data_IF_455326484175
#
_entry.id   IF_455326484175
#
_cell.length_a   1.000
_cell.length_b   1.000
_cell.length_c   1.000
_cell.angle_alpha   90.00
_cell.angle_beta   90.00
_cell.angle_gamma   90.00
#
_symmetry.space_group_name_H-M   'P 1'
#
loop_
_entity.id
_entity.type
_entity.pdbx_description
1 polymer ?
#
# COMPACT_ATOMS: atom_id res chain seq x y z
N UNK A 1 -33.20 13.44 6.28
CA UNK A 1 -31.59 13.88 5.51
C UNK A 1 -30.75 14.35 6.46
N UNK A 2 -29.48 13.71 6.35
CA UNK A 2 -27.87 14.49 6.41
C UNK A 2 -28.19 15.39 5.20
N UNK A 3 -27.35 16.86 5.46
CA UNK A 3 -28.40 17.76 4.21
C UNK A 3 -26.99 17.69 3.25
N UNK A 4 -27.14 17.63 1.75
CA UNK A 4 -26.28 17.51 0.84
C UNK A 4 -25.04 17.65 0.85
N UNK A 5 -24.87 18.77 1.58
CA UNK A 5 -23.84 20.08 1.77
C UNK A 5 -22.91 19.30 2.76
N UNK A 6 -23.64 18.51 3.74
CA UNK A 6 -22.43 17.25 4.33
C UNK A 6 -21.44 16.40 3.48
N UNK A 7 -22.57 16.16 2.68
CA UNK A 7 -21.63 15.29 1.76
C UNK A 7 -20.66 15.74 0.88
N UNK A 8 -20.92 16.71 0.47
CA UNK A 8 -20.00 17.26 -0.33
C UNK A 8 -19.13 18.11 0.42
N UNK A 9 -19.08 18.51 1.50
CA UNK A 9 -18.11 18.65 2.43
C UNK A 9 -17.07 17.76 3.00
N UNK A 10 -17.32 16.75 3.15
CA UNK A 10 -16.51 15.57 3.57
C UNK A 10 -16.30 14.99 2.49
N UNK A 11 -16.51 15.09 1.06
CA UNK A 11 -15.74 14.39 -0.14
C UNK A 11 -14.78 15.33 -0.57
N UNK A 12 -15.20 16.87 -0.20
CA UNK A 12 -13.88 17.75 -0.40
C UNK A 12 -12.90 17.31 0.48
N UNK A 13 -13.19 17.43 2.23
CA UNK A 13 -12.18 17.32 3.10
C UNK A 13 -11.20 15.74 2.58
N UNK A 14 -11.91 14.96 2.36
CA UNK A 14 -11.42 13.25 2.06
C UNK A 14 -10.56 13.10 0.73
N UNK A 15 -10.86 14.02 -0.44
CA UNK A 15 -10.08 14.51 -1.35
C UNK A 15 -9.05 15.25 -1.48
N UNK A 16 -8.88 15.97 -0.48
CA UNK A 16 -7.71 16.62 -0.18
C UNK A 16 -6.68 15.65 1.06
N UNK A 17 -6.97 15.08 1.67
CA UNK A 17 -6.10 14.08 2.29
C UNK A 17 -5.84 12.99 1.61
N UNK A 18 -6.24 12.28 0.44
CA UNK A 18 -6.55 11.26 -0.47
C UNK A 18 -4.87 11.82 -0.84
N UNK A 19 -5.10 12.88 -1.95
CA UNK A 19 -3.97 13.69 -2.51
C UNK A 19 -2.77 13.94 -1.91
N UNK A 20 -3.13 14.33 -0.22
CA UNK A 20 -2.09 14.71 0.80
C UNK A 20 -0.82 13.67 1.00
N UNK A 21 -1.69 12.01 1.23
CA UNK A 21 -1.54 10.84 1.01
C UNK A 21 -0.53 10.63 0.07
N UNK A 22 -1.10 10.61 -1.17
CA UNK A 22 -0.02 10.10 -2.42
C UNK A 22 0.67 10.97 -2.84
N UNK A 23 0.75 12.31 -1.93
CA UNK A 23 2.21 13.51 -2.27
C UNK A 23 2.76 12.94 -1.64
N UNK A 24 2.47 12.50 -0.60
CA UNK A 24 3.68 11.88 0.69
C UNK A 24 4.26 10.33 0.20
N UNK A 25 3.41 9.46 -0.29
CA UNK A 25 4.23 8.36 -0.64
C UNK A 25 4.95 8.49 -2.12
N UNK A 26 4.60 9.31 -3.14
CA UNK A 26 5.64 9.56 -3.88
C UNK A 26 7.20 10.38 -3.15
N UNK A 27 6.60 11.30 -2.55
CA UNK A 27 7.93 11.53 -1.84
C UNK A 27 8.83 10.93 -0.88
N UNK A 28 8.57 9.91 -0.59
CA UNK A 28 9.07 9.06 0.05
C UNK A 28 9.53 8.18 -0.93
N UNK A 29 8.63 7.92 -1.46
CA UNK A 29 9.50 6.98 -2.93
C UNK A 29 10.64 7.74 -3.73
N UNK A 30 11.09 8.81 -3.75
CA UNK A 30 11.46 9.74 -4.87
C UNK A 30 12.87 9.75 -3.72
N UNK A 31 12.69 10.37 -2.54
CA UNK A 31 13.52 10.47 -1.19
C UNK A 31 14.12 9.44 -1.07
N UNK A 32 13.49 8.02 -1.31
CA UNK A 32 14.57 6.89 -0.90
C UNK A 32 15.50 6.79 -1.93
N UNK A 33 14.90 6.46 -3.32
CA UNK A 33 15.46 6.25 -4.74
C UNK A 33 16.55 7.14 -5.04
N UNK A 34 16.48 8.62 -4.87
CA UNK A 34 17.69 9.60 -4.77
C UNK A 34 18.40 9.52 -3.70
N UNK A 35 18.39 9.57 -2.35
CA UNK A 35 19.08 8.86 -1.65
C UNK A 35 19.92 7.42 -1.69
N UNK A 36 19.55 6.50 -2.25
CA UNK A 36 20.17 5.68 -2.33
C UNK A 36 21.04 5.66 -3.57
N UNK A 37 20.77 6.34 -4.63
CA UNK A 37 21.70 6.60 -5.67
C UNK A 37 22.98 7.56 -5.31
N UNK A 38 22.34 8.72 -4.40
CA UNK A 38 23.61 9.24 -4.11
C UNK A 38 24.44 8.75 -3.07
N UNK A 39 24.06 7.65 -2.23
CA UNK A 39 24.72 7.19 -1.37
C UNK A 39 25.96 6.12 -1.82
N UNK A 40 24.95 5.38 -3.05
CA UNK A 40 25.89 4.38 -3.96
C UNK A 40 26.98 5.22 -5.11
N UNK A 41 26.63 6.48 -5.20
CA UNK A 41 27.60 7.43 -6.78
C UNK A 41 28.65 8.04 -5.68
N UNK A 42 28.71 7.77 -4.15
CA UNK A 42 29.87 8.26 -3.71
C UNK A 42 30.67 7.13 -3.00
N UNK A 43 30.08 5.77 -2.83
CA UNK A 43 30.42 4.53 -2.30
C UNK A 43 31.69 4.13 -4.14
N UNK A 44 30.93 4.29 -5.32
CA UNK A 44 31.82 4.13 -6.07
C UNK A 44 32.98 4.86 -6.11
N UNK A 45 33.06 5.80 -5.84
CA UNK A 45 34.86 6.49 -5.88
C UNK A 45 35.86 5.82 -5.96
N UNK A 46 36.96 5.60 -6.51
CA UNK A 46 37.88 4.64 -6.46
C UNK A 46 38.70 4.86 -5.18
N UNK A 47 39.44 3.94 -4.49
CA UNK A 47 40.05 4.33 -3.16
C UNK A 47 39.55 4.39 -1.49
N UNK A 48 38.35 4.04 -1.63
CA UNK A 48 37.20 3.80 -0.47
C UNK A 48 37.48 2.45 -0.10
N UNK A 49 38.35 2.73 1.61
CA UNK A 49 38.67 1.23 1.44
C UNK A 49 37.71 0.07 1.84
N UNK A 50 36.45 1.23 2.61
CA UNK A 50 35.08 -0.03 3.29
C UNK A 50 34.17 0.24 2.05
N UNK A 51 34.47 0.14 1.13
CA UNK A 51 33.34 0.36 0.03
C UNK A 51 31.97 -0.75 0.02
N UNK A 52 31.97 -1.92 0.60
CA UNK A 52 31.69 -3.54 1.19
C UNK A 52 30.18 -2.74 1.65
N UNK A 53 30.32 -2.34 3.33
CA UNK A 53 29.77 -2.44 4.02
C UNK A 53 28.92 -1.19 4.02
N UNK A 54 29.88 0.07 3.63
CA UNK A 54 28.96 1.33 2.96
C UNK A 54 27.99 1.05 1.85
N UNK A 55 28.16 -0.35 1.25
CA UNK A 55 27.23 -0.28 0.16
C UNK A 55 25.66 -0.48 0.50
N UNK A 56 25.83 -1.11 2.05
CA UNK A 56 24.55 -1.53 2.86
C UNK A 56 23.62 -0.40 3.22
N UNK A 57 24.70 0.74 3.51
CA UNK A 57 24.21 1.62 4.34
C UNK A 57 22.74 2.56 3.47
N UNK A 58 22.55 2.05 2.06
CA UNK A 58 21.08 2.75 1.70
C UNK A 58 19.81 1.71 2.16
N UNK A 59 20.27 0.70 2.98
CA UNK A 59 19.23 -0.46 3.40
C UNK A 59 18.27 -0.06 4.63
N UNK A 60 19.60 0.55 5.08
CA UNK A 60 18.59 1.12 6.65
C UNK A 60 17.56 2.72 6.22
N UNK A 61 17.85 3.21 4.90
CA UNK A 61 16.57 4.11 4.91
C UNK A 61 15.51 3.65 3.69
N UNK A 62 15.78 2.30 2.74
CA UNK A 62 15.29 1.60 1.93
C UNK A 62 14.02 0.72 2.77
N UNK A 63 14.16 -0.01 3.36
CA UNK A 63 13.45 -0.90 4.33
C UNK A 63 12.19 -0.38 4.60
N UNK A 64 12.62 0.51 5.96
CA UNK A 64 11.03 1.67 6.53
C UNK A 64 10.67 2.04 5.86
N UNK A 65 11.01 3.05 4.73
CA UNK A 65 10.11 3.70 3.63
C UNK A 65 9.22 2.35 2.84
N UNK A 66 9.96 1.36 2.50
CA UNK A 66 9.32 0.13 1.83
C UNK A 66 8.15 -0.04 2.62
N UNK A 67 8.23 -0.46 3.84
CA UNK A 67 6.93 -0.84 4.83
C UNK A 67 6.30 0.52 5.44
N UNK A 68 6.40 1.44 5.54
CA UNK A 68 6.03 2.87 5.28
C UNK A 68 4.82 2.75 4.14
N UNK A 69 5.32 2.87 3.23
CA UNK A 69 4.96 2.97 1.72
C UNK A 69 3.95 2.14 1.81
N UNK A 70 3.84 0.50 1.88
CA UNK A 70 2.66 -0.26 1.72
C UNK A 70 1.99 -0.10 3.17
N UNK A 71 2.13 0.54 4.06
CA UNK A 71 0.88 0.56 5.02
C UNK A 71 0.14 1.76 4.86
N UNK A 72 0.92 2.84 4.40
CA UNK A 72 0.19 4.20 3.60
C UNK A 72 -1.11 3.74 2.55
N UNK A 73 -0.28 2.65 1.51
CA UNK A 73 -1.07 1.96 0.75
C UNK A 73 -2.49 1.58 0.80
N UNK A 74 -2.33 0.88 2.51
CA UNK A 74 -3.90 0.35 2.86
C UNK A 74 -4.83 1.34 3.22
N UNK A 75 -4.07 2.26 3.45
CA UNK A 75 -4.70 3.42 4.29
C UNK A 75 -5.47 4.06 3.07
N UNK A 76 -4.81 4.05 1.76
CA UNK A 76 -5.15 5.36 0.42
C UNK A 76 -6.64 3.84 0.17
N UNK A 77 -6.11 2.84 0.11
CA UNK A 77 -7.12 1.99 -0.47
C UNK A 77 -8.56 2.10 0.71
N UNK A 78 -8.73 2.28 1.95
CA UNK A 78 -9.85 2.19 2.83
C UNK A 78 -10.31 3.72 2.40
N UNK A 79 -9.51 4.91 1.85
CA UNK A 79 -10.31 5.77 2.31
C UNK A 79 -11.38 5.45 0.41
N UNK A 80 -10.49 5.53 -0.49
CA UNK A 80 -10.45 4.91 -1.68
C UNK A 80 -12.06 4.20 -1.40
N UNK A 81 -12.32 3.23 -1.09
CA UNK A 81 -13.48 2.55 -0.93
C UNK A 81 -14.58 3.62 -0.77
N UNK A 82 -14.31 4.03 0.74
CA UNK A 82 -15.29 5.07 1.38
C UNK A 82 -15.71 6.30 0.10
N UNK A 83 -14.67 6.66 -0.08
CA UNK A 83 -15.15 7.73 -1.54
C UNK A 83 -16.03 7.23 -2.41
N UNK A 84 -15.92 6.11 -2.81
CA UNK A 84 -16.96 5.81 -4.07
C UNK A 84 -18.01 5.65 -3.18
N UNK A 85 -18.29 4.73 -2.20
CA UNK A 85 -19.92 5.00 -0.98
C UNK A 85 -20.56 6.43 -1.54
N UNK A 86 -19.48 7.36 -1.31
CA UNK A 86 -19.83 9.20 -0.96
C UNK A 86 -20.38 9.49 -2.25
N UNK A 87 -19.50 8.98 -3.49
CA UNK A 87 -19.77 9.63 -4.72
C UNK A 87 -21.26 9.14 -5.04
N UNK A 88 -22.00 7.81 -4.73
CA UNK A 88 -22.88 7.38 -5.05
C UNK A 88 -23.98 8.05 -4.05
N UNK A 89 -24.02 8.19 -3.00
CA UNK A 89 -24.58 8.82 -2.13
C UNK A 89 -25.06 10.37 -2.50
N UNK A 90 -23.73 11.21 -3.38
CA UNK A 90 -24.13 12.41 -3.77
C UNK A 90 -24.97 12.13 -5.15
N UNK A 91 -24.95 10.96 -5.99
CA UNK A 91 -25.14 10.78 -6.91
C UNK A 91 -26.97 10.41 -6.47
N UNK A 92 -26.85 10.32 -5.30
CA UNK A 92 -28.56 9.36 -4.95
C UNK A 92 -28.70 8.13 -5.18
N UNK A 93 -27.48 7.58 -5.73
CA UNK A 93 -28.08 5.88 -6.08
C UNK A 93 -28.05 4.98 -4.55
N UNK A 94 -27.61 5.71 -3.59
CA UNK A 94 -27.19 5.11 -2.65
C UNK A 94 -27.60 5.46 -1.52
N UNK A 95 -28.53 5.11 -0.80
CA UNK A 95 -29.70 5.59 0.50
C UNK A 95 -28.15 5.09 2.09
N UNK A 96 -28.05 5.67 2.30
CA UNK A 96 -27.21 5.36 4.11
C UNK A 96 -28.27 5.09 4.99
N UNK A 97 -27.97 3.99 5.72
CA UNK A 97 -29.24 3.99 7.26
C UNK A 97 -28.59 4.51 8.24
N UNK A 98 -27.09 4.47 8.43
CA UNK A 98 -26.59 5.23 9.03
C UNK A 98 -25.33 5.92 8.76
N UNK A 99 -25.40 7.42 9.34
CA UNK A 99 -24.18 8.26 8.48
C UNK A 99 -23.49 8.89 9.55
N UNK A 100 -22.13 8.83 10.25
CA UNK A 100 -21.35 9.56 11.28
C UNK A 100 -20.72 10.56 10.75
N UNK A 101 -20.21 10.26 9.37
CA UNK A 101 -19.13 10.87 8.87
C UNK A 101 -17.74 9.87 9.31
N UNK A 102 -16.81 9.94 8.24
CA UNK A 102 -15.64 9.24 8.51
C UNK A 102 -14.94 8.96 9.32
N UNK A 103 -14.88 9.97 10.33
CA UNK A 103 -13.87 9.39 11.92
C UNK A 103 -14.88 8.80 12.58
N UNK A 104 -15.78 9.01 12.76
CA UNK A 104 -16.61 7.85 13.69
C UNK A 104 -16.91 6.25 12.87
N UNK A 105 -17.34 6.61 11.34
CA UNK A 105 -17.12 5.53 10.46
C UNK A 105 -15.79 4.65 10.40
N UNK A 106 -14.55 5.07 10.48
CA UNK A 106 -14.03 4.57 10.55
C UNK A 106 -12.92 3.89 11.94
N UNK A 107 -13.41 4.52 12.99
CA UNK A 107 -13.73 3.84 14.24
C UNK A 107 -14.37 2.71 14.43
N UNK A 108 -15.45 2.79 13.71
CA UNK A 108 -16.35 1.85 13.36
C UNK A 108 -15.62 0.22 12.46
N UNK A 109 -14.92 0.63 11.57
CA UNK A 109 -14.37 0.04 10.57
C UNK A 109 -13.48 -0.79 11.33
N UNK A 110 -12.07 0.01 12.48
CA UNK A 110 -11.14 -0.34 12.93
C UNK A 110 -11.64 -1.83 14.18
N UNK A 111 -13.18 -1.43 14.74
CA UNK A 111 -13.45 -2.20 15.73
C UNK A 111 -14.26 -3.50 14.99
N UNK A 112 -15.12 -3.83 13.95
CA UNK A 112 -15.52 -4.62 13.22
C UNK A 112 -13.91 -5.27 12.66
N UNK A 113 -13.29 -4.99 12.07
CA UNK A 113 -12.01 -5.38 11.43
C UNK A 113 -11.30 -5.86 13.09
N UNK A 114 -11.04 -5.77 13.63
CA UNK A 114 -10.27 -6.72 14.95
C UNK A 114 -11.29 -7.66 15.54
N UNK A 115 -12.85 -7.18 15.53
CA UNK A 115 -13.75 -8.38 16.09
C UNK A 115 -13.94 -9.91 14.89
N UNK A 116 -13.42 -9.22 13.57
CA UNK A 116 -13.40 -10.52 12.59
C UNK A 116 -14.25 -10.29 12.25
N UNK A 117 -15.52 -9.89 12.12
CA UNK A 117 -16.81 -9.44 11.68
C UNK A 117 -16.80 -8.99 9.85
N UNK A 118 -16.13 -8.11 9.36
CA UNK A 118 -15.16 -7.87 8.36
C UNK A 118 -15.39 -8.81 6.90
N UNK A 119 -16.23 -9.71 6.95
CA UNK A 119 -15.75 -10.70 5.76
C UNK A 119 -15.53 -10.54 4.27
N UNK A 120 -14.48 -10.68 3.68
CA UNK A 120 -14.69 -10.98 2.00
C UNK A 120 -15.47 -11.75 1.44
N UNK A 121 -16.12 -10.96 0.40
CA UNK A 121 -17.32 -11.70 -0.08
C UNK A 121 -16.58 -12.63 -1.08
N UNK A 122 -17.68 -13.88 -1.10
CA UNK A 122 -16.91 -15.41 -1.48
C UNK A 122 -16.46 -15.54 -2.70
N UNK A 123 -17.04 -14.38 -3.49
CA UNK A 123 -16.80 -14.18 -5.04
C UNK A 123 -15.36 -13.26 -5.88
N UNK A 124 -15.08 -12.16 -4.36
CA UNK A 124 -13.65 -12.27 -4.52
C UNK A 124 -12.53 -13.15 -3.46
N UNK A 125 -13.21 -14.17 -2.70
CA UNK A 125 -12.26 -15.12 -2.01
C UNK A 125 -11.95 -16.33 -2.95
N UNK A 126 -12.94 -16.60 -4.12
CA UNK A 126 -12.47 -17.76 -4.81
C UNK A 126 -11.57 -17.56 -6.03
N UNK A 127 -11.27 -16.33 -6.32
CA UNK A 127 -10.14 -15.78 -7.36
C UNK A 127 -8.79 -15.89 -6.67
N UNK A 128 -8.62 -16.51 -5.84
CA UNK A 128 -7.19 -16.34 -4.62
C UNK A 128 -6.60 -17.65 -5.19
N UNK A 129 -6.94 -18.32 -6.34
CA UNK A 129 -5.84 -19.72 -6.33
C UNK A 129 -4.78 -19.67 -7.05
N UNK A 130 -3.26 -19.86 -6.97
CA UNK A 130 -1.97 -20.01 -7.06
C UNK A 130 -1.65 -18.86 -8.19
N UNK A 131 -2.44 -18.66 -9.63
CA UNK A 131 -2.09 -17.77 -10.85
C UNK A 131 -1.66 -16.11 -10.31
N UNK A 132 -1.87 -15.53 -9.25
CA UNK A 132 -1.72 -14.31 -8.74
C UNK A 132 -0.26 -14.15 -9.09
N UNK A 133 1.11 -15.18 -8.02
CA UNK A 133 2.45 -14.87 -7.93
C UNK A 133 2.56 -14.58 -9.36
N UNK A 134 2.36 -15.34 -11.06
CA UNK A 134 2.28 -15.19 -12.09
C UNK A 134 2.08 -14.06 -12.56
N UNK A 135 0.79 -13.47 -11.81
CA UNK A 135 0.40 -12.39 -12.39
C UNK A 135 1.03 -10.92 -11.91
N UNK A 136 1.76 -11.40 -10.44
CA UNK A 136 2.13 -9.87 -10.09
C UNK A 136 3.61 -10.19 -10.85
N UNK A 137 4.43 -11.28 -11.78
CA UNK A 137 5.42 -11.31 -12.15
C UNK A 137 5.51 -10.77 -13.47
N UNK A 138 4.83 -10.85 -13.74
CA UNK A 138 4.49 -9.99 -15.47
C UNK A 138 4.03 -8.83 -15.14
N UNK A 139 3.55 -8.31 -14.07
CA UNK A 139 3.05 -6.56 -14.49
C UNK A 139 1.29 -6.22 -14.74
N UNK A 140 1.03 -7.54 -15.30
CA UNK A 140 -0.55 -7.46 -15.87
C UNK A 140 -1.63 -7.01 -14.55
N UNK A 141 -1.42 -6.36 -13.92
CA UNK A 141 -2.40 -5.92 -12.64
C UNK A 141 -3.17 -4.41 -13.11
N UNK A 142 -4.29 -4.77 -12.03
CA UNK A 142 -5.25 -3.39 -12.10
C UNK A 142 -4.78 -2.18 -11.54
N UNK A 143 -3.68 -2.41 -10.47
CA UNK A 143 -3.03 -1.36 -9.92
C UNK A 143 -1.57 -1.19 -9.83
N UNK A 144 -0.95 -1.25 -11.02
CA UNK A 144 0.42 -1.54 -11.98
C UNK A 144 1.21 -0.78 -10.71
N UNK A 145 0.91 0.88 -10.12
CA UNK A 145 1.87 1.14 -9.46
C UNK A 145 2.36 0.48 -7.99
N UNK A 146 1.36 0.27 -7.30
CA UNK A 146 2.18 -0.68 -6.00
C UNK A 146 3.26 -1.77 -6.60
N UNK A 147 2.37 -2.70 -7.71
CA UNK A 147 4.00 -3.58 -8.08
C UNK A 147 5.06 -3.05 -9.02
N UNK A 148 5.02 -1.95 -9.43
CA UNK A 148 6.08 -0.88 -9.30
C UNK A 148 7.55 -0.70 -8.43
N UNK A 149 6.52 -0.13 -7.45
CA UNK A 149 7.24 0.19 -6.44
C UNK A 149 8.11 -0.90 -5.75
N UNK A 150 6.93 -2.01 -5.42
CA UNK A 150 7.98 -3.29 -4.78
C UNK A 150 9.11 -3.85 -5.48
N UNK A 151 8.88 -4.17 -6.83
CA UNK A 151 10.07 -3.92 -8.03
C UNK A 151 11.23 -2.97 -7.58
N UNK A 152 10.86 -1.47 -7.57
CA UNK A 152 11.72 -0.43 -7.20
C UNK A 152 12.28 -0.86 -5.89
N UNK A 153 11.71 -0.63 -4.86
CA UNK A 153 12.55 -1.07 -3.45
C UNK A 153 13.41 -2.21 -3.25
N UNK A 154 12.66 -3.30 -4.11
CA UNK A 154 13.24 -5.15 -3.86
C UNK A 154 14.58 -4.98 -5.12
N UNK A 155 14.65 -4.47 -6.25
CA UNK A 155 15.66 -4.37 -7.35
C UNK A 155 16.54 -3.50 -6.60
N UNK A 156 16.43 -1.97 -5.68
CA UNK A 156 17.68 -1.18 -5.54
C UNK A 156 18.22 -1.75 -4.16
N UNK A 157 17.43 -2.66 -3.21
CA UNK A 157 17.60 -3.46 -2.54
C UNK A 157 18.97 -4.76 -2.60
N UNK A 158 18.32 -5.49 -3.66
CA UNK A 158 19.24 -6.44 -4.08
C UNK A 158 20.26 -6.13 -5.23
N UNK A 159 20.44 -4.70 -5.42
CA UNK A 159 21.54 -4.23 -5.71
C UNK A 159 22.28 -3.75 -5.06
N UNK A 160 22.15 -3.30 -3.68
CA UNK A 160 22.84 -2.58 -2.45
C UNK A 160 23.74 -4.05 -2.06
N UNK A 161 22.89 -5.28 -2.34
CA UNK A 161 23.54 -6.38 -1.62
C UNK A 161 24.56 -7.21 -2.51
N UNK A 162 23.95 -7.04 -4.06
CA UNK A 162 24.87 -7.42 -5.11
C UNK A 162 26.60 -6.72 -4.96
N UNK A 163 25.66 -5.25 -4.51
CA UNK A 163 27.33 -4.51 -4.63
C UNK A 163 28.50 -4.77 -3.09
N UNK A 164 27.55 -5.19 -2.10
CA UNK A 164 28.25 -5.25 -0.69
C UNK A 164 28.70 -7.12 -0.91
N UNK A 165 27.99 -7.87 -1.59
CA UNK A 165 28.69 -8.92 -1.45
C UNK A 165 30.31 -9.32 -2.77
N UNK A 166 30.19 -8.33 -4.03
CA UNK A 166 31.45 -8.30 -4.48
C UNK A 166 32.71 -7.51 -3.94
N UNK A 167 31.95 -6.63 -2.85
CA UNK A 167 33.10 -6.06 -1.85
C UNK A 167 33.87 -6.42 -0.96
N UNK A 168 33.19 -7.51 -0.17
CA UNK A 168 33.16 -7.55 1.49
C UNK A 168 34.17 -8.98 1.27
N UNK A 169 35.26 -8.83 1.92
CA UNK A 169 36.04 -10.00 2.21
C UNK A 169 36.02 -9.75 3.94
N UNK A 170 36.05 -11.03 4.58
CA UNK A 170 36.15 -11.61 5.78
C UNK A 170 34.92 -11.12 6.51
N UNK A 171 35.53 -10.50 8.15
CA UNK A 171 34.32 -10.19 9.08
C UNK A 171 33.11 -9.92 8.88
N UNK A 172 32.88 -8.85 7.56
CA UNK A 172 31.52 -8.53 7.35
C UNK A 172 30.71 -9.47 6.62
N UNK A 173 30.42 -10.36 6.57
CA UNK A 173 30.01 -11.78 5.56
C UNK A 173 28.71 -12.28 6.84
N UNK A 174 28.98 -11.33 8.03
CA UNK A 174 28.13 -11.90 9.34
C UNK A 174 27.08 -10.89 8.75
N UNK A 175 27.25 -9.51 8.46
CA UNK A 175 26.32 -8.41 8.23
C UNK A 175 26.02 -8.80 6.85
N UNK A 176 26.42 -8.75 5.97
CA UNK A 176 25.63 -9.28 4.55
C UNK A 176 24.54 -9.98 4.89
N UNK A 177 24.62 -11.20 5.52
CA UNK A 177 23.54 -12.53 5.93
C UNK A 177 22.74 -11.69 6.73
N UNK A 178 23.09 -11.09 7.36
CA UNK A 178 22.18 -10.69 8.24
C UNK A 178 20.89 -9.22 7.42
N UNK A 179 21.52 -8.60 6.50
CA UNK A 179 21.01 -7.61 5.46
C UNK A 179 20.23 -8.39 4.24
N UNK A 180 20.58 -9.85 3.84
CA UNK A 180 19.88 -10.84 2.91
C UNK A 180 18.40 -11.23 3.81
N UNK A 181 18.99 -11.64 4.99
CA UNK A 181 17.68 -12.13 6.01
C UNK A 181 16.46 -10.85 6.34
N UNK A 182 16.94 -10.36 6.47
CA UNK A 182 16.20 -8.77 6.38
C UNK A 182 15.41 -7.96 5.39
N UNK A 183 15.82 -8.21 4.02
CA UNK A 183 15.72 -7.70 2.70
C UNK A 183 14.91 -8.84 2.16
N UNK A 184 14.88 -10.45 2.39
CA UNK A 184 14.43 -11.20 1.61
C UNK A 184 12.54 -11.49 3.24
N UNK A 185 13.12 -11.15 3.90
CA UNK A 185 11.59 -11.02 5.09
C UNK A 185 10.52 -9.82 4.63
N UNK A 186 11.65 -8.70 4.38
CA UNK A 186 10.81 -7.30 3.66
C UNK A 186 10.18 -7.98 2.36
N UNK A 187 11.00 -8.09 1.63
CA UNK A 187 10.51 -8.49 0.27
C UNK A 187 9.19 -9.58 0.26
N UNK A 188 9.22 -10.54 1.20
CA UNK A 188 7.81 -11.23 1.41
C UNK A 188 6.68 -10.82 2.36
N UNK A 189 7.07 -10.30 2.76
CA UNK A 189 5.77 -9.27 3.62
C UNK A 189 5.31 -8.43 3.06
N UNK A 190 6.09 -7.55 2.52
CA UNK A 190 5.43 -6.33 1.24
C UNK A 190 4.77 -6.93 0.15
N UNK A 191 5.32 -8.47 -0.39
CA UNK A 191 4.78 -9.06 -1.52
C UNK A 191 2.92 -9.54 -0.92
N UNK A 192 3.23 -9.46 -0.21
CA UNK A 192 2.18 -10.11 0.53
C UNK A 192 0.95 -9.29 0.81
N UNK A 193 1.49 -8.39 1.24
CA UNK A 193 0.76 -6.78 1.51
C UNK A 193 0.06 -5.85 0.18
N UNK A 194 1.12 -6.27 -1.01
CA UNK A 194 0.96 -6.07 -2.17
C UNK A 194 -0.21 -6.82 -3.17
N UNK A 195 -0.24 -8.02 -2.72
CA UNK A 195 -1.24 -9.29 -2.85
C UNK A 195 -3.02 -8.53 -2.37
N UNK A 196 -2.73 -7.99 -1.03
CA UNK A 196 -3.91 -8.13 -0.32
C UNK A 196 -4.23 -7.01 -0.60
N UNK A 197 -3.79 -5.84 -1.29
CA UNK A 197 -4.21 -4.70 -1.68
C UNK A 197 -4.59 -4.58 -2.78
N UNK A 198 -4.00 -5.45 -3.86
CA UNK A 198 -4.76 -6.19 -5.04
C UNK A 198 -6.51 -6.51 -5.60
N UNK A 199 -5.88 -8.29 -4.72
CA UNK A 199 -6.69 -8.84 -4.55
C UNK A 199 -7.49 -9.83 -3.32
N UNK A 200 -6.85 -8.49 -2.59
CA UNK A 200 -7.42 -9.32 -0.81
C UNK A 200 -8.35 -8.40 -0.26
N UNK A 201 -8.14 -8.48 1.37
CA UNK A 201 -9.32 -7.84 2.18
C UNK A 201 -8.93 -6.21 1.99
N UNK A 202 -7.56 -5.35 1.65
CA UNK A 202 -7.10 -4.18 1.44
C UNK A 202 -7.85 -3.40 -0.12
N UNK A 203 -8.07 -4.07 -1.13
CA UNK A 203 -8.50 -3.86 -2.31
C UNK A 203 -9.60 -3.09 -2.50
N UNK A 204 -9.96 -1.96 -3.24
CA UNK A 204 -10.61 -1.09 -3.26
C UNK A 204 -12.07 -1.49 -3.34
N UNK A 205 -12.67 -3.08 -4.31
CA UNK A 205 -13.50 -3.12 -4.06
C UNK A 205 -14.11 -4.04 -2.64
N UNK A 206 -12.96 -4.58 -1.91
CA UNK A 206 -13.55 -5.29 -0.54
C UNK A 206 -13.51 -3.75 0.20
N UNK A 207 -12.46 -2.78 0.36
CA UNK A 207 -12.75 -2.09 1.28
C UNK A 207 -14.28 -1.68 0.77
N UNK A 208 -14.91 -0.86 -0.46
CA UNK A 208 -15.99 -0.78 -0.64
C UNK A 208 -17.35 -1.72 -0.20
N UNK A 209 -17.06 -2.79 -0.32
CA UNK A 209 -18.17 -3.74 0.55
C UNK A 209 -17.93 -3.57 2.07
N UNK A 210 -17.09 -3.55 2.32
CA UNK A 210 -17.05 -2.69 4.03
C UNK A 210 -17.48 -2.12 4.15
N UNK A 211 -17.59 -0.47 3.32
CA UNK A 211 -18.23 0.36 3.62
C UNK A 211 -19.72 0.11 3.62
N UNK A 212 -20.25 -0.25 2.82
CA UNK A 212 -21.55 -0.72 2.62
C UNK A 212 -22.01 -1.60 3.49
N UNK A 213 -21.54 -2.66 4.16
CA UNK A 213 -22.08 -2.94 5.56
C UNK A 213 -22.22 -1.80 6.44
N UNK A 214 -20.93 -0.80 7.27
CA UNK A 214 -20.82 -0.39 7.90
C UNK A 214 -21.66 0.71 7.87
N UNK A 215 -21.79 0.92 6.69
CA UNK A 215 -22.66 2.37 6.40
C UNK A 215 -24.78 1.87 6.19
N UNK A 216 -24.64 0.94 6.51
CA UNK A 216 -25.86 0.13 6.05
C UNK A 216 -26.57 1.08 4.80
N UNK A 217 -25.85 0.52 3.75
CA UNK A 217 -26.15 0.87 2.00
C UNK A 217 -27.28 0.36 1.67
N UNK A 218 -28.52 1.23 1.06
CA UNK A 218 -29.73 0.10 0.51
C UNK A 218 -29.31 1.23 -0.97
N UNK A 219 -29.29 0.38 -1.74
CA UNK A 219 -29.15 0.42 -3.19
C UNK A 219 -30.72 1.47 -3.77
N UNK A 220 -30.86 2.47 -4.11
CA UNK A 220 -31.93 2.78 -4.83
C UNK A 220 -32.14 1.81 -5.85
N UNK A 221 -33.19 1.12 -6.25
CA UNK A 221 -33.61 0.57 -7.20
C UNK A 221 -33.88 1.37 -8.29
N UNK A 222 -33.36 1.50 -9.64
CA UNK A 222 -34.06 2.67 -10.75
C UNK A 222 -35.36 2.11 -11.53
N UNK A 223 -35.88 1.23 -10.44
CA UNK A 223 -37.00 0.52 -11.20
C UNK A 223 -38.88 1.01 -11.06
N UNK A 224 -38.64 2.38 -10.88
CA UNK A 224 -39.61 3.20 -11.31
C UNK A 224 -39.49 4.68 -12.44
N UNK A 225 -39.57 4.08 -13.74
CA UNK A 225 -39.66 4.83 -15.00
C UNK A 225 -40.11 3.77 -16.04
#
# INVERSE_FOLDING_TARGET
>A
MADQDFYYKEYATLREELLNLKNCQVTFLTFSVTATALLLGLIAKPGTFSSGLLSLSPLLLLLPSWWIFLDKATTITRIVGYFRILEKMILEQYKAGWFSGWENALTRFRQLQSEGELKLPDHLREKRKVGYLLKLAILRTTHPYWVITWYTFFGLSVLCLALSLHSLKGAGRELLLVAIIMVGLSAIYNAHVVLRLIYGRNSYTANEHFWKVILQIQEVDDQEG
#
